data_IF_364436103189
#
_entry.id   IF_364436103189
#
_cell.length_a   1.000
_cell.length_b   1.000
_cell.length_c   1.000
_cell.angle_alpha   90.00
_cell.angle_beta   90.00
_cell.angle_gamma   90.00
#
_symmetry.space_group_name_H-M   'P 1'
#
loop_
_entity.id
_entity.type
_entity.pdbx_description
1 polymer ?
#
# COMPACT_ATOMS: atom_id res chain seq x y z
N UNK A 1 8.55 36.94 -15.28
CA UNK A 1 7.67 37.99 -14.15
C UNK A 1 9.35 37.65 -13.20
N UNK A 2 9.88 39.04 -12.46
CA UNK A 2 11.05 39.29 -11.73
C UNK A 2 10.69 39.92 -10.58
N UNK A 3 10.60 39.37 -9.81
CA UNK A 3 10.62 39.95 -8.13
C UNK A 3 11.60 39.31 -6.86
N UNK A 4 12.85 39.74 -7.41
CA UNK A 4 13.98 40.08 -7.06
C UNK A 4 14.10 40.69 -5.94
N UNK A 5 14.54 40.84 -4.58
CA UNK A 5 14.79 41.21 -3.32
C UNK A 5 13.44 41.94 -2.73
N UNK A 6 12.25 41.49 -2.93
CA UNK A 6 10.81 42.44 -2.87
C UNK A 6 10.51 41.98 -1.45
N UNK A 7 10.34 42.59 -0.68
CA UNK A 7 9.33 42.75 0.50
C UNK A 7 8.02 42.72 0.63
N UNK A 8 7.50 41.08 0.34
CA UNK A 8 5.97 41.34 0.62
C UNK A 8 5.16 41.12 2.18
N UNK A 9 4.76 41.91 2.31
CA UNK A 9 4.09 41.37 3.57
C UNK A 9 2.62 41.03 3.11
N UNK A 10 1.80 40.06 3.81
CA UNK A 10 0.62 39.61 3.17
C UNK A 10 0.37 38.29 1.85
N UNK A 11 -0.39 38.08 1.40
CA UNK A 11 -0.34 36.79 0.38
C UNK A 11 0.10 37.40 -1.22
N UNK A 12 1.02 36.31 -1.50
CA UNK A 12 1.18 36.53 -2.61
C UNK A 12 0.06 35.45 -3.34
N UNK A 13 -0.82 35.84 -4.65
CA UNK A 13 -1.73 34.92 -4.97
C UNK A 13 -1.22 35.00 -6.50
N UNK A 14 -1.35 34.04 -7.16
CA UNK A 14 -0.76 33.06 -8.33
C UNK A 14 -1.91 32.13 -8.96
N UNK A 15 -3.05 31.73 -8.13
CA UNK A 15 -3.73 30.85 -8.14
C UNK A 15 -4.44 30.71 -9.76
N UNK A 16 -3.97 29.45 -10.47
CA UNK A 16 -4.37 29.45 -12.16
C UNK A 16 -3.52 30.22 -13.02
N UNK A 17 -2.43 30.79 -12.50
CA UNK A 17 -1.72 31.30 -13.52
C UNK A 17 -0.77 30.51 -14.40
N UNK A 18 -0.51 31.29 -15.77
CA UNK A 18 0.16 30.64 -16.72
C UNK A 18 1.68 31.72 -16.77
N UNK A 19 2.24 31.44 -16.58
CA UNK A 19 3.17 32.01 -16.81
C UNK A 19 4.62 31.14 -17.37
N UNK A 20 4.51 31.15 -18.30
CA UNK A 20 5.67 30.16 -19.75
C UNK A 20 7.18 30.15 -19.28
N UNK A 21 7.14 31.53 -19.10
CA UNK A 21 9.25 31.77 -18.79
C UNK A 21 9.38 31.61 -17.14
N UNK A 22 10.09 32.85 -16.60
CA UNK A 22 10.49 32.70 -15.05
C UNK A 22 9.56 32.99 -13.91
N UNK A 23 9.11 32.83 -13.00
CA UNK A 23 8.64 33.33 -11.86
C UNK A 23 9.76 33.49 -10.72
N UNK A 24 11.04 34.70 -10.44
CA UNK A 24 11.76 34.98 -10.00
C UNK A 24 11.61 35.88 -8.20
N UNK A 25 11.87 34.92 -7.64
CA UNK A 25 11.09 35.16 -6.00
C UNK A 25 12.84 35.35 -5.51
N UNK A 26 13.96 35.39 -6.13
CA UNK A 26 15.45 35.07 -5.93
C UNK A 26 15.29 36.61 -4.28
N UNK A 27 15.81 36.13 -2.91
CA UNK A 27 16.09 37.04 -2.07
C UNK A 27 14.71 37.63 -1.84
N UNK A 28 13.82 37.28 -2.58
CA UNK A 28 12.59 37.95 -1.94
C UNK A 28 12.55 37.82 -0.20
N UNK A 29 11.51 38.33 0.15
CA UNK A 29 11.23 38.11 1.59
C UNK A 29 9.65 37.83 1.83
N UNK A 30 8.80 37.02 1.98
CA UNK A 30 7.47 36.28 2.12
C UNK A 30 7.39 36.61 3.56
N UNK A 31 6.47 37.38 3.88
CA UNK A 31 5.88 37.10 4.96
C UNK A 31 4.40 37.45 5.70
N UNK A 32 3.71 36.14 6.04
CA UNK A 32 2.10 36.12 6.04
C UNK A 32 1.94 35.31 7.40
N UNK A 33 2.55 35.99 8.46
CA UNK A 33 2.32 35.02 9.55
C UNK A 33 0.92 34.39 10.70
N UNK A 34 1.06 32.88 10.49
CA UNK A 34 -0.33 32.11 10.26
C UNK A 34 -1.39 31.59 9.21
N UNK A 35 -1.00 32.67 8.07
CA UNK A 35 -1.63 32.57 6.87
C UNK A 35 -0.76 31.70 5.47
N UNK A 36 -1.05 31.88 4.34
CA UNK A 36 -0.35 31.30 3.15
C UNK A 36 0.39 32.46 2.90
N UNK A 37 1.55 32.70 2.52
CA UNK A 37 2.39 33.30 2.50
C UNK A 37 2.58 33.53 0.29
N UNK A 38 2.85 32.54 0.12
CA UNK A 38 2.85 32.28 -1.27
C UNK A 38 2.07 31.30 -1.54
N UNK A 39 0.82 31.52 -2.48
CA UNK A 39 -0.48 30.64 -2.99
C UNK A 39 -0.05 30.31 -4.60
N UNK A 40 0.61 29.69 -5.46
CA UNK A 40 0.85 29.41 -6.54
C UNK A 40 -0.08 27.50 -6.75
N UNK A 41 -1.37 27.85 -6.64
CA UNK A 41 -2.01 26.48 -6.78
C UNK A 41 -2.74 26.56 -8.32
N UNK A 42 -2.47 25.13 -8.70
CA UNK A 42 -3.21 24.87 -10.30
C UNK A 42 -2.43 25.84 -11.19
N UNK A 43 -1.43 26.30 -10.84
CA UNK A 43 -0.52 27.05 -11.82
C UNK A 43 0.43 26.21 -12.64
N UNK A 44 0.87 26.61 -14.31
CA UNK A 44 1.59 26.46 -15.05
C UNK A 44 3.33 27.62 -15.49
N UNK A 45 3.76 26.88 -14.64
CA UNK A 45 5.26 27.66 -15.02
C UNK A 45 6.39 27.25 -15.34
N UNK A 46 6.80 28.24 -16.27
CA UNK A 46 8.43 27.33 -16.81
C UNK A 46 9.06 27.09 -15.92
N UNK A 47 9.32 28.21 -15.01
CA UNK A 47 10.87 27.83 -13.87
C UNK A 47 9.96 28.80 -13.04
N UNK A 48 10.24 28.30 -11.52
CA UNK A 48 9.96 29.08 -10.14
C UNK A 48 11.53 28.87 -9.20
N UNK A 49 11.77 30.53 -8.95
CA UNK A 49 12.59 30.24 -8.52
C UNK A 49 12.65 31.00 -6.92
N UNK A 50 12.73 30.28 -5.90
CA UNK A 50 12.70 30.60 -4.29
C UNK A 50 13.77 30.29 -3.64
N UNK A 51 15.30 31.22 -4.23
CA UNK A 51 16.43 31.31 -3.51
C UNK A 51 17.25 32.32 -2.88
N UNK A 52 18.28 31.93 -2.05
CA UNK A 52 19.19 32.82 -1.66
C UNK A 52 18.14 34.26 -0.35
N UNK A 53 16.81 33.85 0.05
CA UNK A 53 16.11 34.86 1.16
C UNK A 53 15.84 33.95 2.14
N UNK A 54 15.57 34.79 3.38
CA UNK A 54 14.61 34.37 4.42
C UNK A 54 13.99 33.00 3.98
N UNK A 55 13.95 32.37 5.19
CA UNK A 55 12.69 31.00 5.53
C UNK A 55 11.38 31.92 5.20
N UNK A 56 10.54 31.67 4.29
CA UNK A 56 8.89 32.37 4.11
C UNK A 56 8.23 31.93 5.37
N UNK A 57 7.70 33.36 5.68
CA UNK A 57 7.26 33.38 7.16
C UNK A 57 5.58 33.15 6.92
N UNK A 58 4.93 31.95 7.01
CA UNK A 58 3.50 31.58 6.49
C UNK A 58 3.59 30.36 5.80
N UNK A 59 2.90 29.68 5.57
CA UNK A 59 2.82 28.77 4.48
C UNK A 59 2.96 28.49 2.90
N UNK A 60 3.49 27.72 2.17
CA UNK A 60 3.53 27.75 0.35
C UNK A 60 2.85 26.30 0.40
N UNK A 61 2.16 27.37 -0.96
CA UNK A 61 1.22 26.57 -1.12
C UNK A 61 1.12 26.30 -2.49
N UNK A 62 1.67 25.07 -3.24
CA UNK A 62 1.54 24.92 -4.62
C UNK A 62 1.15 23.27 -5.34
N UNK A 63 0.19 23.59 -4.87
CA UNK A 63 -0.94 22.35 -5.01
C UNK A 63 -1.10 22.27 -6.55
N UNK A 64 -1.44 21.16 -7.06
CA UNK A 64 -1.77 21.14 -8.51
C UNK A 64 -1.38 22.54 -9.53
N UNK A 65 0.33 22.77 -8.83
CA UNK A 65 0.69 23.59 -10.02
C UNK A 65 1.88 22.40 -11.00
N UNK A 66 2.30 22.87 -11.76
CA UNK A 66 3.10 21.89 -12.95
C UNK A 66 4.34 23.36 -13.22
N UNK A 67 5.36 23.04 -12.53
CA UNK A 67 6.89 23.71 -12.64
C UNK A 67 7.67 23.06 -13.98
N UNK A 68 8.14 23.43 -14.49
CA UNK A 68 9.36 22.88 -15.22
C UNK A 68 10.84 22.95 -14.72
N UNK A 69 11.09 23.71 -13.99
CA UNK A 69 12.08 24.11 -13.28
C UNK A 69 11.93 24.73 -12.00
N UNK A 70 11.72 23.65 -11.15
CA UNK A 70 11.60 24.47 -9.49
C UNK A 70 12.95 24.56 -8.94
N UNK A 71 12.99 25.56 -8.92
CA UNK A 71 14.27 26.22 -7.99
C UNK A 71 14.44 26.45 -6.24
N UNK A 72 14.43 25.73 -5.27
CA UNK A 72 13.55 25.44 -4.52
C UNK A 72 14.62 25.44 -3.35
N UNK A 73 15.94 26.24 -2.50
CA UNK A 73 16.38 25.87 -1.47
C UNK A 73 15.56 25.16 -0.25
N UNK A 74 16.26 24.29 0.80
CA UNK A 74 15.97 24.38 1.84
C UNK A 74 15.63 25.01 2.71
N UNK A 75 16.30 26.08 3.00
CA UNK A 75 16.45 26.89 3.61
C UNK A 75 15.73 27.65 3.56
N UNK A 76 14.96 27.95 2.48
CA UNK A 76 13.57 29.42 2.24
C UNK A 76 12.32 28.50 2.52
N UNK A 77 12.46 26.91 2.18
CA UNK A 77 11.47 26.05 2.72
C UNK A 77 10.39 26.68 4.19
N UNK A 78 9.42 27.26 4.17
CA UNK A 78 8.52 27.44 5.76
C UNK A 78 8.43 26.08 6.61
N UNK A 79 7.80 26.11 7.23
CA UNK A 79 7.71 25.24 8.07
C UNK A 79 5.79 24.53 7.97
N UNK A 80 5.64 24.90 6.77
CA UNK A 80 4.06 24.43 6.68
C UNK A 80 4.06 24.13 4.90
N UNK A 81 4.02 23.38 4.12
CA UNK A 81 3.84 23.44 2.88
C UNK A 81 2.98 22.36 2.33
N UNK A 82 2.44 22.57 0.95
CA UNK A 82 0.89 22.20 0.52
C UNK A 82 1.61 21.38 -1.04
N UNK A 83 1.86 20.39 -1.10
CA UNK A 83 2.54 19.97 -2.78
C UNK A 83 1.53 19.14 -3.07
N UNK A 84 0.47 18.72 -2.61
CA UNK A 84 -0.53 17.98 -3.22
C UNK A 84 -0.36 18.18 -4.86
N UNK A 85 -0.20 17.24 -5.84
CA UNK A 85 0.03 17.03 -6.92
C UNK A 85 0.72 18.07 -7.93
N UNK A 86 1.61 18.57 -6.83
CA UNK A 86 2.55 19.23 -7.66
C UNK A 86 3.20 18.28 -8.49
N UNK A 87 3.90 18.92 -9.74
CA UNK A 87 4.92 18.23 -10.65
C UNK A 87 5.95 19.02 -11.02
N UNK A 88 7.29 18.35 -10.73
CA UNK A 88 7.95 19.24 -11.81
C UNK A 88 9.36 18.57 -12.26
N UNK A 89 9.68 18.80 -13.48
CA UNK A 89 10.53 17.99 -14.53
C UNK A 89 11.98 18.02 -13.69
N UNK A 90 12.49 19.49 -12.91
CA UNK A 90 13.67 19.42 -12.71
C UNK A 90 13.39 20.28 -11.16
N UNK A 91 14.73 19.84 -9.94
CA UNK A 91 14.51 20.49 -8.58
C UNK A 91 15.80 20.75 -8.47
N UNK A 92 15.92 22.18 -8.38
CA UNK A 92 17.05 22.58 -8.29
C UNK A 92 17.34 23.41 -6.41
N UNK A 93 18.75 23.92 -6.07
CA UNK A 93 20.08 22.90 -6.11
C UNK A 93 19.90 21.78 -6.10
N UNK A 94 20.99 20.43 -6.73
CA UNK A 94 21.31 19.40 -6.26
C UNK A 94 21.76 19.15 -5.03
N UNK A 95 20.43 18.62 -4.32
CA UNK A 95 20.93 18.48 -2.58
C UNK A 95 20.78 16.79 -2.42
N UNK A 96 21.55 16.66 -1.50
CA UNK A 96 21.26 15.05 -0.85
C UNK A 96 19.83 14.74 -0.36
N UNK A 97 19.13 13.43 -0.95
CA UNK A 97 18.11 13.34 -0.52
C UNK A 97 17.18 13.89 0.94
N UNK A 98 18.30 13.37 1.93
CA UNK A 98 18.05 13.59 3.44
C UNK A 98 17.76 15.22 3.76
N UNK A 99 18.59 16.11 2.98
CA UNK A 99 18.09 17.62 3.16
C UNK A 99 17.08 17.94 2.23
N UNK A 100 16.07 17.13 1.63
CA UNK A 100 15.30 17.39 1.00
C UNK A 100 13.84 16.67 1.81
N UNK A 101 14.27 15.74 2.15
CA UNK A 101 13.11 14.65 2.76
C UNK A 101 12.02 15.53 4.19
N UNK A 102 12.76 16.52 4.72
CA UNK A 102 11.69 17.49 6.12
C UNK A 102 11.00 17.73 4.88
N UNK A 103 11.20 18.64 3.87
CA UNK A 103 10.39 19.62 3.01
C UNK A 103 9.09 18.93 2.59
N UNK A 104 9.05 17.58 2.46
CA UNK A 104 7.57 16.64 2.35
C UNK A 104 6.94 15.83 3.49
N UNK A 105 7.73 15.96 4.64
CA UNK A 105 7.08 15.72 6.43
C UNK A 105 6.22 17.21 6.53
N UNK A 106 6.71 18.29 6.54
CA UNK A 106 5.95 19.43 6.79
C UNK A 106 4.57 20.05 5.88
N UNK A 107 3.93 19.08 5.55
CA UNK A 107 3.34 18.77 4.88
C UNK A 107 1.68 19.01 5.80
N UNK A 108 0.39 18.46 5.71
CA UNK A 108 -0.84 18.03 5.58
C UNK A 108 -0.88 16.77 6.42
N UNK A 109 -0.45 16.09 5.16
CA UNK A 109 -0.83 14.59 5.09
C UNK A 109 0.07 13.47 4.34
N UNK A 110 0.60 12.66 4.84
CA UNK A 110 1.44 11.72 3.82
C UNK A 110 1.01 11.42 3.14
N UNK A 111 1.60 11.81 1.64
CA UNK A 111 1.50 11.65 -0.11
C UNK A 111 2.15 10.77 -0.39
N UNK A 112 1.66 9.82 -0.75
CA UNK A 112 2.93 8.82 -1.56
C UNK A 112 3.41 9.36 -2.92
N UNK A 113 2.76 10.43 -3.76
CA UNK A 113 2.41 11.27 -5.21
C UNK A 113 4.18 11.97 -4.88
N UNK A 114 4.49 12.76 -4.04
CA UNK A 114 5.02 13.41 -3.56
C UNK A 114 6.65 12.90 -3.57
N UNK A 115 6.65 11.80 -2.64
CA UNK A 115 7.85 10.66 -3.05
C UNK A 115 8.17 10.96 -4.10
N UNK A 116 6.80 9.75 -4.62
CA UNK A 116 7.47 9.85 -6.45
C UNK A 116 7.75 10.65 -7.06
N UNK A 117 7.52 12.10 -7.43
CA UNK A 117 8.06 13.16 -7.72
C UNK A 117 9.41 13.25 -8.00
N UNK A 118 9.37 13.35 -6.02
CA UNK A 118 11.18 13.68 -6.04
C UNK A 118 11.87 12.13 -6.46
N UNK A 119 11.34 11.01 -6.40
CA UNK A 119 12.43 10.07 -6.82
C UNK A 119 12.65 10.02 -8.42
N UNK A 120 11.61 10.56 -8.88
CA UNK A 120 11.42 10.60 -10.51
C UNK A 120 12.59 12.06 -11.12
N UNK A 121 12.58 13.22 -10.54
CA UNK A 121 13.62 14.24 -10.45
C UNK A 121 15.18 13.34 -9.94
N UNK A 122 15.25 12.58 -8.96
CA UNK A 122 16.33 12.20 -8.83
C UNK A 122 16.98 11.02 -10.01
N UNK A 123 16.42 10.25 -10.22
CA UNK A 123 16.55 9.38 -11.26
C UNK A 123 16.95 10.30 -12.95
N UNK A 124 15.95 11.06 -13.17
CA UNK A 124 16.39 11.98 -14.44
C UNK A 124 17.75 12.62 -14.12
N UNK A 125 18.20 12.33 -13.43
CA UNK A 125 19.79 13.44 -12.87
C UNK A 125 20.55 12.15 -12.86
N UNK A 126 20.29 11.13 -12.99
CA UNK A 126 21.34 9.90 -12.69
C UNK A 126 21.80 9.80 -11.34
N UNK A 127 20.84 9.54 -10.46
CA UNK A 127 21.71 9.66 -8.94
C UNK A 127 20.39 8.86 -8.43
N UNK A 128 20.66 7.20 -8.66
CA UNK A 128 19.81 6.11 -8.38
C UNK A 128 20.23 6.13 -6.40
N UNK A 129 20.88 6.53 -5.73
CA UNK A 129 21.33 6.70 -4.20
C UNK A 129 19.99 7.11 -3.86
N UNK A 130 20.26 8.55 -4.23
CA UNK A 130 19.10 9.44 -3.82
C UNK A 130 17.78 9.08 -3.86
N UNK A 131 17.36 8.37 -4.95
CA UNK A 131 16.15 8.21 -5.56
C UNK A 131 16.01 6.54 -4.21
N UNK A 132 16.89 6.14 -4.11
CA UNK A 132 16.58 4.54 -3.19
C UNK A 132 16.14 5.20 -1.76
N UNK A 133 16.59 6.30 -1.22
CA UNK A 133 16.98 6.54 -0.06
C UNK A 133 15.55 7.48 0.00
N UNK A 134 14.78 7.87 -1.06
CA UNK A 134 13.57 8.41 -0.93
C UNK A 134 12.26 7.78 -0.84
N UNK A 135 12.66 6.45 -1.87
CA UNK A 135 12.10 5.08 -1.83
C UNK A 135 11.60 4.68 -0.15
N UNK A 136 13.01 4.38 0.19
CA UNK A 136 13.14 4.05 1.97
C UNK A 136 11.89 4.87 2.78
N UNK A 137 12.26 6.35 2.66
CA UNK A 137 11.75 7.16 3.33
C UNK A 137 10.08 7.00 3.27
N UNK A 138 9.42 7.27 1.76
CA UNK A 138 8.35 6.45 1.74
C UNK A 138 8.09 5.64 2.24
N UNK A 139 8.58 4.43 2.22
CA UNK A 139 8.26 2.75 3.07
C UNK A 139 8.12 2.90 4.30
N UNK A 140 8.90 3.62 5.02
CA UNK A 140 8.77 4.10 6.37
C UNK A 140 8.21 5.05 6.85
N UNK A 141 7.54 6.26 6.49
CA UNK A 141 6.41 6.67 6.56
C UNK A 141 5.05 5.92 6.47
N UNK A 142 5.08 5.53 5.28
CA UNK A 142 3.88 4.43 5.26
C UNK A 142 3.05 3.72 6.35
N UNK A 143 4.41 2.71 6.99
CA UNK A 143 4.55 2.05 8.23
C UNK A 143 4.42 2.99 9.33
N UNK A 144 4.57 3.63 9.47
CA UNK A 144 4.09 5.00 10.75
C UNK A 144 2.45 5.41 10.83
N UNK A 145 1.83 5.38 8.99
CA UNK A 145 0.95 6.06 8.70
C UNK A 145 -0.10 4.54 9.27
N UNK A 146 0.09 3.17 9.07
CA UNK A 146 -1.09 2.47 9.04
C UNK A 146 -1.31 1.95 10.63
N UNK A 147 -2.41 1.79 10.81
CA UNK A 147 -2.96 1.37 12.15
C UNK A 147 -2.78 0.64 12.67
N UNK A 148 -2.72 0.13 13.91
CA UNK A 148 -2.17 -1.12 14.55
C UNK A 148 -2.60 -2.14 14.03
N UNK A 149 -4.20 -2.53 13.86
CA UNK A 149 -4.89 -3.71 12.95
C UNK A 149 -4.71 -3.96 11.67
N UNK A 150 -4.36 -3.10 11.17
CA UNK A 150 -3.77 -3.41 9.63
C UNK A 150 -2.04 -4.45 9.59
N UNK A 151 -1.32 -3.77 10.28
CA UNK A 151 -0.21 -5.28 10.64
C UNK A 151 -0.72 -6.32 10.94
N UNK A 152 -1.70 -6.53 11.96
CA UNK A 152 -1.99 -7.85 12.42
C UNK A 152 -3.11 -8.78 11.09
N UNK A 153 -3.68 -7.89 10.13
CA UNK A 153 -4.59 -8.47 9.22
C UNK A 153 -3.80 -8.79 8.71
N UNK A 154 -2.50 -8.07 8.50
CA UNK A 154 -1.41 -8.17 7.44
C UNK A 154 -0.76 -9.79 7.41
N UNK A 155 -0.50 -9.99 8.99
CA UNK A 155 -0.03 -10.91 9.15
C UNK A 155 -0.99 -12.50 9.11
N UNK A 156 -2.27 -12.06 9.33
CA UNK A 156 -3.47 -13.39 9.22
C UNK A 156 -3.35 -13.63 7.64
N UNK A 157 -3.62 -12.13 6.66
CA UNK A 157 -3.35 -12.19 5.56
C UNK A 157 -1.84 -12.94 4.69
N UNK A 158 -0.85 -12.45 5.24
CA UNK A 158 -0.01 -13.08 4.78
C UNK A 158 -0.10 -14.98 5.12
N UNK A 159 -0.56 -15.53 6.34
CA UNK A 159 -0.56 -16.78 6.22
C UNK A 159 -1.65 -17.60 5.96
N UNK A 160 -2.42 -16.78 5.57
CA UNK A 160 -3.91 -17.21 4.85
C UNK A 160 -3.94 -16.65 3.14
N UNK A 161 -3.63 -15.92 2.90
CA UNK A 161 -3.82 -14.92 1.56
C UNK A 161 -2.44 -14.83 0.35
N UNK A 162 -1.60 -14.68 0.82
CA UNK A 162 -0.42 -14.71 0.05
C UNK A 162 -0.36 -14.55 -1.67
N UNK A 163 -0.89 -12.94 -1.72
CA UNK A 163 -1.44 -12.08 -3.00
C UNK A 163 -0.30 -13.04 -4.20
N UNK A 164 -1.09 -14.01 -4.80
CA UNK A 164 -0.27 -14.25 -6.50
C UNK A 164 -0.97 -16.06 -6.24
N UNK A 165 -2.36 -15.95 -6.85
CA UNK A 165 -3.17 -17.44 -7.07
C UNK A 165 -2.34 -18.05 -7.93
N UNK A 166 -1.86 -19.26 -7.06
CA UNK A 166 -1.27 -20.33 -7.59
C UNK A 166 -2.13 -21.34 -6.95
N UNK A 167 -3.14 -22.26 -7.72
CA UNK A 167 -4.08 -23.13 -7.61
C UNK A 167 -3.57 -24.44 -6.79
N UNK A 168 -1.88 -25.07 -6.94
CA UNK A 168 -1.22 -25.76 -6.31
C UNK A 168 -1.09 -25.18 -4.89
N UNK A 169 -1.03 -24.33 -3.86
CA UNK A 169 -1.06 -23.93 -2.57
C UNK A 169 -2.44 -24.26 -1.93
N UNK A 170 -3.42 -24.23 -2.67
CA UNK A 170 -4.79 -24.74 -2.05
C UNK A 170 -4.84 -26.16 -2.23
N UNK A 171 -4.22 -26.75 -3.32
CA UNK A 171 -3.91 -28.06 -3.23
C UNK A 171 -3.04 -28.90 -1.61
N UNK A 172 -2.03 -27.99 -2.07
CA UNK A 172 -0.68 -28.02 -0.74
C UNK A 172 -1.68 -27.85 0.49
N UNK A 173 -3.01 -27.21 1.07
CA UNK A 173 -3.61 -27.02 2.56
C UNK A 173 -4.60 -28.36 2.42
N UNK A 174 -5.11 -28.52 1.12
CA UNK A 174 -6.07 -29.48 1.20
C UNK A 174 -5.43 -30.62 1.70
N UNK A 175 -4.31 -31.04 0.98
CA UNK A 175 -3.50 -32.38 1.58
C UNK A 175 -3.05 -32.19 2.88
N UNK A 176 -2.54 -31.32 3.25
CA UNK A 176 -2.69 -31.41 4.66
C UNK A 176 -3.30 -31.08 5.40
N UNK A 177 -4.71 -30.81 5.04
CA UNK A 177 -5.88 -30.87 6.20
C UNK A 177 -6.09 -32.58 6.42
N UNK A 178 -5.94 -33.15 4.98
CA UNK A 178 -6.36 -34.58 4.33
C UNK A 178 -5.37 -35.51 5.64
N UNK A 179 -4.17 -34.78 5.35
CA UNK A 179 -3.30 -36.00 6.09
C UNK A 179 -3.60 -35.88 7.68
N UNK A 180 -3.99 -34.73 8.31
CA UNK A 180 -4.19 -34.44 9.92
C UNK A 180 -5.62 -35.22 10.30
N UNK A 181 -6.73 -34.93 9.15
CA UNK A 181 -8.27 -35.92 9.30
C UNK A 181 -7.52 -37.27 9.71
N UNK A 182 -6.57 -37.92 8.30
CA UNK A 182 -6.62 -39.40 8.69
C UNK A 182 -5.91 -39.71 9.64
N UNK A 183 -5.04 -38.72 9.63
CA UNK A 183 -4.01 -39.00 11.28
C UNK A 183 -5.20 -39.33 12.12
N UNK A 184 -5.46 -38.35 12.95
CA UNK A 184 -6.80 -37.92 14.10
C UNK A 184 -8.17 -39.01 13.64
N UNK A 185 -8.60 -39.00 12.64
CA UNK A 185 -9.17 -40.21 12.67
C UNK A 185 -9.28 -41.21 12.76
N UNK A 186 -7.44 -41.95 12.00
CA UNK A 186 -7.60 -43.10 12.27
C UNK A 186 -6.30 -43.67 13.15
N UNK A 187 -6.11 -42.56 14.16
CA UNK A 187 -5.71 -43.12 15.61
C UNK A 187 -7.02 -43.20 16.87
N UNK A 188 -8.35 -42.44 15.90
CA UNK A 188 -9.75 -42.29 17.29
C UNK A 188 -10.94 -42.48 16.07
N UNK A 189 -11.28 -43.70 15.90
CA UNK A 189 -12.03 -44.21 14.99
C UNK A 189 -13.24 -43.76 15.44
N UNK A 190 -14.19 -42.76 14.58
CA UNK A 190 -15.55 -42.21 15.02
C UNK A 190 -16.66 -43.47 15.10
N UNK A 191 -17.35 -43.60 16.47
CA UNK A 191 -18.23 -45.03 16.35
C UNK A 191 -18.94 -45.33 15.13
N UNK A 192 -19.73 -45.88 14.61
CA UNK A 192 -20.34 -46.49 13.60
C UNK A 192 -21.77 -46.06 14.14
N UNK A 193 -22.42 -44.82 12.86
CA UNK A 193 -23.99 -44.98 13.52
C UNK A 193 -24.85 -45.87 13.74
N UNK A 194 -24.89 -47.09 12.60
CA UNK A 194 -25.60 -48.46 12.62
C UNK A 194 -24.46 -49.54 12.55
N UNK A 195 -24.11 -50.08 13.23
CA UNK A 195 -23.00 -51.07 13.81
C UNK A 195 -23.29 -52.34 12.99
N UNK A 196 -24.85 -52.92 12.32
CA UNK A 196 -25.06 -53.89 11.46
C UNK A 196 -24.78 -53.06 10.06
N UNK A 197 -25.27 -52.39 9.12
CA UNK A 197 -24.96 -51.51 8.34
C UNK A 197 -23.74 -51.04 7.94
N UNK A 198 -22.68 -50.66 8.58
CA UNK A 198 -21.69 -49.44 8.50
C UNK A 198 -20.49 -50.32 7.38
N UNK A 199 -20.22 -49.78 6.81
CA UNK A 199 -18.76 -50.06 6.00
C UNK A 199 -17.77 -49.95 6.32
N UNK A 200 -16.59 -50.80 6.49
CA UNK A 200 -15.32 -50.77 6.78
C UNK A 200 -15.09 -49.82 6.87
N UNK A 201 -14.28 -49.18 8.20
CA UNK A 201 -13.99 -47.59 8.49
C UNK A 201 -12.61 -47.17 7.50
N UNK A 202 -12.57 -46.11 7.06
CA UNK A 202 -11.17 -45.56 6.04
C UNK A 202 -11.21 -43.82 6.32
N UNK A 203 -9.76 -43.70 7.30
CA UNK A 203 -9.98 -42.61 8.06
C UNK A 203 -9.54 -41.68 6.88
N UNK A 204 -8.94 -41.86 5.68
CA UNK A 204 -8.87 -41.36 4.67
C UNK A 204 -9.97 -40.75 3.56
N UNK A 205 -10.88 -41.80 3.31
CA UNK A 205 -11.72 -41.39 2.52
C UNK A 205 -13.08 -41.03 3.69
N UNK A 206 -13.13 -41.25 4.99
CA UNK A 206 -13.84 -40.36 5.95
C UNK A 206 -13.49 -39.04 6.17
N UNK A 207 -12.14 -38.76 6.04
CA UNK A 207 -11.30 -37.21 5.82
C UNK A 207 -11.71 -36.54 4.26
N UNK A 208 -11.73 -37.44 3.34
CA UNK A 208 -12.26 -36.95 2.03
C UNK A 208 -13.42 -36.57 1.89
N UNK A 209 -14.13 -37.30 2.35
CA UNK A 209 -15.73 -36.79 2.77
C UNK A 209 -16.18 -35.58 3.38
N UNK A 210 -15.13 -35.53 4.31
CA UNK A 210 -15.84 -33.96 5.21
C UNK A 210 -14.93 -32.55 4.31
N UNK A 211 -13.82 -33.07 3.55
CA UNK A 211 -13.36 -31.98 2.79
C UNK A 211 -13.57 -31.81 1.73
N UNK A 212 -14.20 -32.64 0.67
CA UNK A 212 -14.87 -32.44 -0.91
C UNK A 212 -16.31 -32.49 -0.25
N UNK A 213 -17.30 -31.59 -0.42
CA UNK A 213 -18.52 -31.35 -0.24
C UNK A 213 -19.23 -31.84 -1.63
N UNK A 214 -18.44 -32.03 -2.71
CA UNK A 214 -19.49 -32.97 -3.91
C UNK A 214 -18.81 -34.26 -4.25
N UNK A 215 -18.55 -34.61 -3.69
CA UNK A 215 -18.04 -36.13 -3.67
C UNK A 215 -18.00 -36.74 -2.49
N UNK A 216 -18.91 -38.01 -2.68
CA UNK A 216 -19.24 -38.94 -0.79
C UNK A 216 -19.29 -39.80 -1.51
N UNK A 217 -17.94 -41.08 -0.15
CA UNK A 217 -17.54 -42.08 -0.68
C UNK A 217 -18.27 -42.73 0.46
N UNK A 218 -19.51 -42.26 1.01
CA UNK A 218 -20.53 -42.86 2.02
C UNK A 218 -20.08 -42.86 3.69
N UNK A 219 -19.00 -42.46 4.07
CA UNK A 219 -18.18 -42.48 5.22
C UNK A 219 -18.39 -41.71 6.23
N UNK A 220 -19.05 -40.45 5.71
CA UNK A 220 -19.39 -39.41 6.88
C UNK A 220 -20.73 -39.44 6.99
N UNK A 221 -21.72 -40.11 6.43
CA UNK A 221 -22.72 -40.47 7.14
C UNK A 221 -23.30 -41.62 7.70
N UNK A 222 -22.02 -42.66 7.44
CA UNK A 222 -22.18 -44.10 8.73
C UNK A 222 -21.55 -43.77 10.05
N UNK A 223 -20.83 -43.07 10.27
CA UNK A 223 -19.77 -42.32 11.63
C UNK A 223 -20.04 -41.33 12.03
N UNK A 224 -20.11 -41.50 13.49
CA UNK A 224 -20.78 -40.06 13.96
C UNK A 224 -19.59 -39.51 15.35
N UNK A 225 -18.44 -38.86 15.02
CA UNK A 225 -17.55 -38.65 15.96
C UNK A 225 -18.37 -37.60 17.08
N UNK A 226 -17.78 -37.84 18.26
CA UNK A 226 -18.30 -37.25 19.41
C UNK A 226 -17.28 -36.37 20.14
N UNK A 227 -17.85 -35.36 20.67
CA UNK A 227 -16.96 -34.47 21.46
C UNK A 227 -15.68 -33.60 20.60
N UNK A 228 -14.26 -33.40 21.22
CA UNK A 228 -13.60 -32.63 20.05
C UNK A 228 -13.17 -33.17 18.77
N UNK A 229 -13.68 -34.46 18.34
CA UNK A 229 -13.23 -34.43 16.95
C UNK A 229 -14.52 -34.07 16.25
N UNK A 230 -15.85 -34.21 16.42
CA UNK A 230 -17.35 -33.56 15.93
C UNK A 230 -16.58 -32.17 15.60
N UNK A 231 -16.05 -31.31 16.39
CA UNK A 231 -15.51 -29.83 16.08
C UNK A 231 -14.42 -29.71 15.06
N UNK A 232 -13.78 -31.36 15.06
CA UNK A 232 -12.67 -30.96 14.04
C UNK A 232 -13.36 -31.19 12.87
N UNK A 233 -14.69 -32.47 12.78
CA UNK A 233 -14.92 -32.36 11.68
C UNK A 233 -15.77 -31.30 10.87
N UNK A 234 -16.41 -30.21 11.68
CA UNK A 234 -16.86 -28.94 11.78
C UNK A 234 -16.30 -27.91 10.89
N UNK A 235 -15.09 -28.36 11.50
CA UNK A 235 -13.76 -27.16 11.10
C UNK A 235 -13.17 -27.63 9.11
N UNK A 236 -13.10 -28.97 9.29
CA UNK A 236 -12.56 -29.24 8.53
C UNK A 236 -13.56 -29.39 7.12
N UNK A 237 -14.96 -29.76 7.31
CA UNK A 237 -16.66 -29.26 6.41
C UNK A 237 -16.02 -27.77 5.99
N UNK A 238 -16.13 -26.46 6.65
CA UNK A 238 -16.31 -25.88 7.03
C UNK A 238 -14.79 -24.61 5.51
N UNK A 239 -13.70 -25.73 6.23
CA UNK A 239 -12.42 -24.90 5.33
C UNK A 239 -12.54 -25.91 4.41
N UNK A 240 -13.14 -26.74 4.04
CA UNK A 240 -13.53 -27.78 2.39
C UNK A 240 -14.25 -26.87 1.88
N UNK A 241 -14.83 -26.31 2.47
CA UNK A 241 -16.25 -25.51 1.31
C UNK A 241 -15.27 -24.11 1.10
N UNK A 242 -14.55 -23.83 1.51
CA UNK A 242 -13.75 -22.44 1.49
C UNK A 242 -12.17 -22.81 0.26
N UNK A 243 -12.12 -24.01 0.58
CA UNK A 243 -11.17 -23.93 -0.32
C UNK A 243 -11.23 -24.67 -1.62
N UNK A 244 -12.26 -25.32 -1.79
CA UNK A 244 -13.20 -26.01 -2.81
C UNK A 244 -13.70 -24.21 -4.17
N UNK A 245 -14.05 -23.72 -3.27
CA UNK A 245 -14.55 -22.66 -4.04
C UNK A 245 -13.73 -21.96 -4.80
N UNK A 246 -12.61 -21.54 -3.60
CA UNK A 246 -11.28 -21.02 -4.56
C UNK A 246 -10.33 -21.49 -5.26
N UNK A 247 -10.42 -23.00 -5.89
CA UNK A 247 -10.27 -23.69 -6.36
C UNK A 247 -10.83 -23.36 -7.74
N UNK A 248 -11.92 -23.67 -7.85
CA UNK A 248 -12.92 -23.85 -8.80
C UNK A 248 -12.95 -22.44 -9.34
N UNK A 249 -12.94 -21.52 -9.01
CA UNK A 249 -12.72 -20.14 -9.11
C UNK A 249 -11.40 -19.78 -9.84
N UNK A 250 -10.35 -20.09 -9.18
CA UNK A 250 -9.51 -19.98 -9.98
C UNK A 250 -9.57 -20.45 -11.40
N UNK A 251 -9.79 -21.90 -11.49
CA UNK A 251 -9.27 -22.49 -12.90
C UNK A 251 -10.31 -21.94 -13.80
N UNK A 252 -11.74 -21.52 -13.67
CA UNK A 252 -12.66 -20.38 -14.67
C UNK A 252 -11.81 -19.56 -15.25
N UNK A 253 -11.46 -18.68 -13.94
CA UNK A 253 -10.09 -17.24 -14.41
C UNK A 253 -9.10 -17.42 -14.99
N UNK A 254 -8.26 -19.13 -15.00
CA UNK A 254 -7.80 -19.35 -16.17
C UNK A 254 -7.80 -20.13 -17.67
N UNK A 255 -9.29 -20.59 -17.79
CA UNK A 255 -9.90 -20.86 -18.89
C UNK A 255 -10.65 -19.78 -19.31
N UNK A 256 -11.26 -18.99 -19.12
CA UNK A 256 -11.50 -17.72 -19.65
C UNK A 256 -10.40 -16.41 -20.25
N UNK A 257 -9.45 -17.04 -20.32
CA UNK A 257 -7.99 -16.36 -20.59
C UNK A 257 -7.35 -16.82 -22.15
N UNK A 258 -7.70 -18.53 -22.69
CA UNK A 258 -7.74 -18.53 -23.96
C UNK A 258 -8.49 -18.45 -24.84
#
# INVERSE_FOLDING_TARGET
MLLRRADVRGRLELRGARIPGRLDLSHARLANAGNTALRASSCVIGELWLREGPAVQGALNLRRAQVDVLFLQPEVVPAWVQLNDLTYTSLIPHEPAERRLPMLEKGDSYLPFTYEQLTAAYRRIGDDDAARLVQLAKQRRRRRTLPWYGRLWGHLQDIAVGYGFRPLRAGGWLLSLLAVGSVVYGLHHPPPLKPQEAPGFNPVFYTLDLLLPVISFGQETAFSPQGGYQTLSYVLVITGWILATTVITGLTRTVSRQ
#
